data_IF_401785743100
#
_entry.id   IF_401785743100
#
_cell.length_a   1.000
_cell.length_b   1.000
_cell.length_c   1.000
_cell.angle_alpha   90.00
_cell.angle_beta   90.00
_cell.angle_gamma   90.00
#
_symmetry.space_group_name_H-M   'P 1'
#
loop_
_entity.id
_entity.type
_entity.pdbx_description
1 polymer ?
#
# COMPACT_ATOMS: atom_id res chain seq x y z
N UNK A 1 14.04 4.00 -9.63
CA UNK A 1 12.45 4.50 -9.30
C UNK A 1 12.39 4.08 -8.31
N UNK A 2 11.98 5.41 -7.57
CA UNK A 2 11.25 5.51 -5.62
C UNK A 2 10.37 3.90 -6.35
N UNK A 3 9.83 3.16 -5.20
CA UNK A 3 8.94 2.37 -5.46
C UNK A 3 7.76 2.89 -5.14
N UNK A 4 7.29 3.99 -4.27
CA UNK A 4 6.46 4.47 -4.40
C UNK A 4 5.52 4.91 -5.63
N UNK A 5 6.37 5.73 -6.82
CA UNK A 5 6.45 6.30 -7.79
C UNK A 5 5.53 4.68 -9.11
N UNK A 6 6.85 3.89 -8.85
CA UNK A 6 6.42 2.78 -9.43
C UNK A 6 5.02 1.79 -9.20
N UNK A 7 4.63 2.45 -8.01
CA UNK A 7 3.39 1.91 -7.42
C UNK A 7 2.27 2.44 -8.31
N UNK A 8 2.29 3.90 -8.02
CA UNK A 8 1.41 4.71 -8.41
C UNK A 8 0.86 4.44 -10.09
N UNK A 9 2.00 4.39 -10.75
CA UNK A 9 1.69 4.11 -12.07
C UNK A 9 1.18 2.65 -12.50
N UNK A 10 1.12 1.64 -11.16
CA UNK A 10 0.76 0.22 -11.20
C UNK A 10 1.73 -0.84 -11.52
N UNK A 11 3.11 -0.50 -11.26
CA UNK A 11 3.97 -1.80 -11.54
C UNK A 11 3.46 -3.05 -10.36
N UNK A 12 3.46 -4.00 -10.66
CA UNK A 12 2.83 -4.96 -9.67
C UNK A 12 4.43 -5.59 -8.70
N UNK A 13 5.43 -5.23 -9.08
CA UNK A 13 6.19 -5.71 -7.95
C UNK A 13 6.58 -4.44 -6.89
N UNK A 14 6.13 -3.33 -7.58
CA UNK A 14 6.26 -2.51 -6.37
C UNK A 14 4.74 -2.12 -5.83
N UNK A 15 3.40 -2.20 -5.80
CA UNK A 15 2.21 -2.33 -5.56
C UNK A 15 2.60 -3.85 -4.69
N UNK A 16 2.99 -5.06 -4.67
CA UNK A 16 3.28 -5.74 -3.55
C UNK A 16 4.12 -5.57 -2.63
N UNK A 17 5.61 -4.79 -3.52
CA UNK A 17 6.10 -3.90 -1.65
C UNK A 17 5.72 -3.39 -0.99
N UNK A 18 4.82 -2.31 -1.37
CA UNK A 18 4.03 -1.46 -0.63
C UNK A 18 2.90 -2.22 0.41
N UNK A 19 2.00 -3.39 -0.26
CA UNK A 19 1.15 -3.93 0.74
C UNK A 19 2.26 -4.51 1.56
N UNK A 20 3.36 -5.30 1.08
CA UNK A 20 4.02 -5.60 2.22
C UNK A 20 4.55 -5.33 3.20
N UNK A 21 5.01 -4.05 2.83
CA UNK A 21 5.64 -3.16 3.83
C UNK A 21 4.18 -2.52 5.20
N UNK A 22 2.95 -2.38 4.67
CA UNK A 22 1.72 -2.90 5.61
C UNK A 22 1.20 -3.68 5.92
N UNK A 23 1.26 -4.47 5.59
CA UNK A 23 0.60 -5.86 6.19
C UNK A 23 0.58 -6.11 7.81
N UNK A 24 1.71 -5.92 8.32
CA UNK A 24 1.48 -6.54 9.96
C UNK A 24 0.91 -5.02 10.34
N UNK A 25 0.22 -3.94 9.78
CA UNK A 25 -0.41 -2.69 9.94
C UNK A 25 -1.51 -3.30 10.01
N UNK A 26 -1.45 -3.44 9.01
CA UNK A 26 -3.06 -4.03 8.24
C UNK A 26 -3.98 -5.58 9.19
N UNK A 27 -3.10 -6.49 9.37
CA UNK A 27 -3.14 -7.48 10.27
C UNK A 27 -3.93 -6.89 11.76
N UNK A 28 -2.82 -6.22 12.09
CA UNK A 28 -3.12 -5.71 13.40
C UNK A 28 -4.37 -4.84 13.21
N UNK A 29 -4.82 -4.09 12.67
CA UNK A 29 -6.14 -3.19 12.77
C UNK A 29 -7.26 -3.82 12.00
N UNK A 30 -6.94 -4.81 11.10
CA UNK A 30 -8.45 -5.63 10.82
C UNK A 30 -8.63 -6.69 11.88
N UNK A 31 -10.32 -7.07 12.00
CA UNK A 31 -10.31 -7.77 13.10
C UNK A 31 -11.13 -9.29 12.03
N UNK A 32 -11.29 -9.04 10.58
CA UNK A 32 -11.69 -10.28 9.79
C UNK A 32 -11.22 -9.97 8.18
N UNK A 33 -11.00 -11.07 7.32
CA UNK A 33 -10.24 -10.56 6.05
C UNK A 33 -11.18 -9.62 5.05
N UNK A 34 -12.42 -9.34 5.68
CA UNK A 34 -13.04 -8.06 4.87
C UNK A 34 -12.70 -6.81 5.21
N UNK A 35 -11.95 -6.38 5.91
CA UNK A 35 -11.47 -5.57 6.70
C UNK A 35 -10.14 -5.65 6.16
N UNK A 36 -9.50 -6.50 6.08
CA UNK A 36 -8.12 -6.34 5.03
C UNK A 36 -8.31 -5.79 4.19
N UNK A 37 -8.76 -6.95 3.16
CA UNK A 37 -9.38 -6.05 1.77
C UNK A 37 -9.80 -4.92 1.58
N UNK A 38 -10.65 -4.44 2.41
CA UNK A 38 -10.97 -3.03 2.67
C UNK A 38 -9.37 -1.92 2.72
N UNK A 39 -8.94 -2.31 3.82
CA UNK A 39 -7.50 -1.49 4.20
C UNK A 39 -6.64 -1.68 3.08
N UNK A 40 -6.46 -2.51 2.53
CA UNK A 40 -5.50 -2.61 1.29
C UNK A 40 -6.09 -1.79 0.26
N UNK A 41 -7.17 -1.90 -0.51
CA UNK A 41 -7.85 -0.52 -1.75
C UNK A 41 -8.10 0.40 -0.73
N UNK A 42 -7.91 1.09 0.44
CA UNK A 42 -7.80 2.55 0.80
C UNK A 42 -6.28 2.71 0.60
N UNK A 43 -5.36 1.82 1.00
CA UNK A 43 -4.02 2.18 1.02
C UNK A 43 -3.65 2.24 -0.48
N UNK A 44 -3.64 1.76 -1.73
CA UNK A 44 -3.61 2.20 -3.33
C UNK A 44 -4.63 2.91 -3.07
N UNK A 45 -5.63 3.62 -2.98
CA UNK A 45 -6.21 4.44 -3.74
C UNK A 45 -5.75 5.64 -2.76
N UNK A 46 -5.16 5.73 -1.89
CA UNK A 46 -3.89 6.82 -0.94
C UNK A 46 -2.71 6.86 -1.44
N UNK A 47 -2.29 5.90 -2.11
CA UNK A 47 -0.76 5.87 -2.85
C UNK A 47 -0.35 7.32 -3.91
N UNK A 48 -1.33 7.77 -4.25
CA UNK A 48 -1.23 8.80 -5.29
C UNK A 48 -0.99 10.01 -4.57
N UNK A 49 -1.68 10.32 -3.45
CA UNK A 49 -1.09 11.24 -1.79
C UNK A 49 0.27 10.96 -0.98
N UNK A 50 0.90 9.85 -1.55
CA UNK A 50 2.00 9.55 -0.48
C UNK A 50 2.98 10.87 -1.20
N UNK A 51 3.76 11.45 -0.14
CA UNK A 51 4.62 12.40 -0.29
C UNK A 51 6.00 11.55 -1.14
N UNK A 52 6.10 11.88 -2.27
CA UNK A 52 6.94 11.54 -3.24
C UNK A 52 8.66 11.67 -2.84
N UNK A 53 8.76 13.13 -1.91
CA UNK A 53 9.78 13.14 -1.34
C UNK A 53 10.20 12.42 0.34
N UNK A 54 10.50 11.52 -0.27
CA UNK A 54 10.99 10.47 0.67
C UNK A 54 12.59 11.22 0.42
N UNK A 55 13.55 11.67 1.40
CA UNK A 55 14.97 11.85 1.36
C UNK A 55 15.93 10.63 1.59
#
# INVERSE_FOLDING_TARGET
MPTIKAAVVGEKWATEKVIKHYAPFIDELAVDENMKQYLIMKLLEKMPDFPMEQE
#
